data_IF_559236990808
#
_entry.id   IF_559236990808
#
_cell.length_a   1.000
_cell.length_b   1.000
_cell.length_c   1.000
_cell.angle_alpha   90.00
_cell.angle_beta   90.00
_cell.angle_gamma   90.00
#
_symmetry.space_group_name_H-M   'P 1'
#
loop_
_entity.id
_entity.type
_entity.pdbx_description
1 polymer ?
#
# COMPACT_ATOMS: atom_id res chain seq x y z
N UNK A 1 -9.06 1.62 -8.09
CA UNK A 1 -7.63 0.31 -8.43
C UNK A 1 -9.21 -1.39 -8.23
N UNK A 2 -9.21 -1.88 -8.57
CA UNK A 2 -9.46 -3.21 -8.74
C UNK A 2 -9.16 -4.22 -6.89
N UNK A 3 -10.57 -4.54 -5.73
CA UNK A 3 -9.80 -5.27 -4.60
C UNK A 3 -8.68 -6.52 -5.43
N UNK A 4 -8.49 -6.92 -6.14
CA UNK A 4 -8.06 -7.96 -6.69
C UNK A 4 -6.41 -7.91 -6.69
N UNK A 5 -6.48 -6.45 -7.30
CA UNK A 5 -5.02 -5.72 -8.36
C UNK A 5 -4.16 -5.23 -6.33
N UNK A 6 -5.38 -4.62 -5.75
CA UNK A 6 -4.69 -4.73 -4.51
C UNK A 6 -4.04 -5.71 -3.71
N UNK A 7 -5.08 -6.85 -3.63
CA UNK A 7 -4.78 -7.55 -2.66
C UNK A 7 -3.24 -8.02 -3.19
N UNK A 8 -3.35 -8.56 -4.70
CA UNK A 8 -1.84 -9.21 -4.79
C UNK A 8 -0.41 -8.10 -4.81
N UNK A 9 -0.94 -6.40 -5.00
CA UNK A 9 -0.11 -5.95 -4.52
C UNK A 9 0.60 -6.04 -3.09
N UNK A 10 -0.92 -6.45 -2.26
CA UNK A 10 0.11 -6.40 -0.99
C UNK A 10 0.39 -7.61 -0.44
N UNK A 11 0.35 -8.55 -1.53
CA UNK A 11 0.63 -9.72 -1.10
C UNK A 11 2.05 -9.91 -1.85
N UNK A 12 2.40 -9.42 -2.47
CA UNK A 12 3.88 -8.95 -3.14
C UNK A 12 4.94 -8.30 -2.25
N UNK A 13 4.13 -7.14 -1.79
CA UNK A 13 5.00 -6.19 -0.69
C UNK A 13 5.10 -6.55 0.67
N UNK A 14 4.06 -7.60 0.97
CA UNK A 14 4.26 -8.83 2.41
C UNK A 14 5.68 -8.99 2.56
N UNK A 15 6.62 -9.62 1.77
CA UNK A 15 7.87 -10.44 2.14
C UNK A 15 8.65 -8.41 2.52
N UNK A 16 8.98 -7.64 2.70
CA UNK A 16 9.39 -6.51 2.58
C UNK A 16 9.11 -6.03 4.49
N UNK A 17 7.72 -6.90 5.04
CA UNK A 17 7.53 -6.65 6.18
C UNK A 17 8.09 -8.13 7.32
N UNK A 18 9.00 -8.07 8.18
CA UNK A 18 9.54 -9.16 9.07
C UNK A 18 8.22 -9.27 10.09
N UNK A 19 7.16 -8.49 9.78
CA UNK A 19 6.21 -8.68 11.43
C UNK A 19 4.98 -8.41 10.14
N UNK A 20 4.00 -9.01 11.29
CA UNK A 20 2.80 -8.78 11.08
C UNK A 20 2.13 -7.69 10.95
N UNK A 21 2.07 -6.55 12.23
CA UNK A 21 2.07 -5.63 12.42
C UNK A 21 1.76 -4.62 11.80
N UNK A 22 3.30 -4.11 11.17
CA UNK A 22 3.90 -3.01 10.24
C UNK A 22 3.06 -3.36 8.90
N UNK A 23 2.71 -4.35 8.15
CA UNK A 23 2.27 -4.84 7.44
C UNK A 23 0.79 -4.71 7.22
N UNK A 24 -0.11 -4.93 8.44
CA UNK A 24 -1.58 -3.99 8.29
C UNK A 24 -1.70 -2.59 8.32
N UNK A 25 -0.85 -2.03 9.27
CA UNK A 25 -0.68 -0.43 8.85
C UNK A 25 -0.42 0.07 7.37
N UNK A 26 0.67 -1.06 6.78
CA UNK A 26 0.97 -0.38 5.28
C UNK A 26 0.31 -0.74 4.40
N UNK A 27 -0.79 -1.76 4.57
CA UNK A 27 -1.70 -2.33 3.71
C UNK A 27 -3.10 -0.39 4.60
N UNK A 28 -3.45 -0.59 5.57
CA UNK A 28 -3.98 0.47 5.96
C UNK A 28 -3.51 1.84 5.23
N UNK A 29 -2.38 2.13 5.04
CA UNK A 29 -1.34 3.13 4.61
C UNK A 29 -1.57 3.19 3.15
N UNK A 30 -1.55 2.41 2.31
CA UNK A 30 -1.51 2.62 0.52
C UNK A 30 -3.23 2.40 0.03
N UNK A 31 -3.93 1.80 0.81
CA UNK A 31 -5.51 1.59 0.57
C UNK A 31 -5.98 3.49 1.57
N UNK A 32 -5.25 3.95 1.50
CA UNK A 32 -5.25 5.49 1.95
C UNK A 32 -5.31 6.71 0.97
N UNK A 33 -3.80 5.76 0.67
CA UNK A 33 -3.21 6.50 -0.69
C UNK A 33 -3.74 6.54 -2.19
N UNK A 34 -4.50 5.30 -2.22
CA UNK A 34 -5.32 5.37 -3.53
C UNK A 34 -6.37 5.60 -3.28
N UNK A 35 -7.20 5.91 -2.06
CA UNK A 35 -8.70 6.30 -1.87
C UNK A 35 -9.19 8.03 -2.53
N UNK A 36 -10.09 8.36 -2.43
CA UNK A 36 -10.14 9.47 -3.04
C UNK A 36 -10.45 10.96 -2.14
N UNK A 37 -9.52 11.09 -1.06
CA UNK A 37 -9.36 11.80 0.16
C UNK A 37 -8.62 13.06 -0.32
N UNK A 38 -9.23 13.71 0.40
CA UNK A 38 -8.71 15.80 -0.34
C UNK A 38 -7.17 15.87 0.09
N UNK A 39 -6.89 15.49 1.47
CA UNK A 39 -5.50 15.62 2.34
C UNK A 39 -4.92 14.06 2.52
N UNK A 40 -3.73 13.39 2.13
CA UNK A 40 -2.95 12.39 2.18
C UNK A 40 -1.58 12.66 3.22
N UNK A 41 -2.30 13.06 4.34
CA UNK A 41 -1.62 12.77 5.64
C UNK A 41 -1.90 11.95 6.76
N UNK A 42 -0.91 11.64 7.43
CA UNK A 42 -1.08 10.54 8.44
C UNK A 42 -2.25 10.58 9.09
N UNK A 43 -3.14 11.83 9.11
CA UNK A 43 -4.11 12.18 10.09
C UNK A 43 -5.53 11.64 9.78
N UNK A 44 -5.22 11.77 8.36
CA UNK A 44 -6.44 11.69 7.43
C UNK A 44 -6.73 10.36 7.04
N UNK A 45 -5.55 9.77 6.57
CA UNK A 45 -5.21 8.45 6.14
C UNK A 45 -5.80 7.15 7.77
N UNK A 46 -5.48 8.09 8.70
CA UNK A 46 -5.27 6.86 10.18
C UNK A 46 -7.36 6.97 10.15
N UNK A 47 -7.87 8.21 9.99
CA UNK A 47 -9.51 8.27 10.19
C UNK A 47 -10.01 7.74 8.88
N UNK A 48 -9.94 7.84 7.61
CA UNK A 48 -10.19 7.02 6.27
C UNK A 48 -9.92 5.35 6.68
N UNK A 49 -8.98 5.07 7.63
CA UNK A 49 -8.55 3.28 7.76
C UNK A 49 -9.89 2.47 9.38
N UNK A 50 -10.32 3.93 9.86
CA UNK A 50 -10.78 3.74 10.95
C UNK A 50 -9.67 3.51 12.11
N UNK A 51 -8.84 3.89 11.95
CA UNK A 51 -7.66 4.20 13.19
C UNK A 51 -7.86 5.15 14.03
N UNK A 52 -7.49 4.65 15.66
CA UNK A 52 -7.83 6.07 16.18
C UNK A 52 -6.91 7.24 16.30
N UNK A 53 -5.84 7.31 15.72
CA UNK A 53 -5.13 8.62 15.46
C UNK A 53 -4.04 7.88 14.49
N UNK A 54 -2.99 8.63 14.51
CA UNK A 54 -2.05 8.77 13.04
C UNK A 54 -0.82 7.82 13.69
N UNK A 55 -1.03 7.71 14.87
CA UNK A 55 0.37 7.06 15.91
C UNK A 55 0.96 5.85 15.34
N UNK A 56 -0.02 5.19 14.73
CA UNK A 56 0.49 3.82 14.04
C UNK A 56 1.07 3.82 12.30
N UNK A 57 0.73 5.23 11.78
CA UNK A 57 1.19 5.24 10.40
C UNK A 57 2.62 5.88 11.39
N UNK A 58 2.64 7.04 11.15
CA UNK A 58 3.66 7.60 11.65
C UNK A 58 5.17 7.25 12.26
N UNK A 59 4.13 5.83 12.97
CA UNK A 59 5.66 4.82 13.57
C UNK A 59 5.76 3.79 12.39
N UNK A 60 5.10 3.44 11.54
CA UNK A 60 5.58 2.43 10.52
C UNK A 60 6.18 3.73 9.62
N UNK A 61 5.75 4.77 8.96
CA UNK A 61 6.42 5.72 8.29
C UNK A 61 8.40 5.88 8.87
N UNK A 62 8.35 6.11 10.09
CA UNK A 62 9.82 6.59 11.15
C UNK A 62 10.51 5.58 11.54
N UNK A 63 10.06 3.92 11.85
CA UNK A 63 10.43 3.12 12.39
C UNK A 63 10.28 1.83 12.07
N UNK A 64 9.71 1.72 11.05
CA UNK A 64 9.99 0.15 10.10
C UNK A 64 10.71 0.49 9.03
N UNK A 65 11.89 -0.59 9.25
CA UNK A 65 12.51 -1.29 8.12
C UNK A 65 11.92 -1.63 7.35
N UNK A 66 11.79 -0.85 6.21
CA UNK A 66 11.02 -1.15 5.27
C UNK A 66 12.36 -0.62 3.87
N UNK A 67 12.53 -1.34 3.32
CA UNK A 67 13.24 -0.64 1.64
C UNK A 67 12.13 -0.13 1.08
N UNK A 68 12.24 1.13 1.28
CA UNK A 68 11.62 2.31 0.29
C UNK A 68 11.96 1.84 -1.26
N UNK A 69 12.92 1.71 -1.27
CA UNK A 69 13.19 1.54 -2.87
C UNK A 69 12.81 -0.01 -3.42
N UNK A 70 12.80 -0.92 -2.73
CA UNK A 70 12.43 -2.23 -3.59
C UNK A 70 11.41 -2.14 -3.02
N UNK A 71 10.23 -1.47 -2.19
CA UNK A 71 8.82 -1.48 -2.04
C UNK A 71 8.65 -0.53 -3.74
N UNK A 72 8.92 0.37 -4.06
CA UNK A 72 8.25 0.98 -4.98
C UNK A 72 8.68 0.27 -6.40
N UNK A 73 9.76 -0.38 -6.40
CA UNK A 73 9.96 -1.02 -7.15
C UNK A 73 9.25 -2.45 -7.49
N UNK A 74 8.87 -3.20 -6.20
CA UNK A 74 7.42 -4.24 -6.28
C UNK A 74 6.42 -3.53 -6.87
N UNK A 75 5.88 -2.11 -6.59
CA UNK A 75 4.94 -1.21 -7.15
C UNK A 75 5.10 -1.42 -8.67
N UNK A 76 6.55 -0.76 -8.97
CA UNK A 76 6.18 -0.47 -10.24
C UNK A 76 5.94 -1.90 -11.38
N UNK A 77 6.46 -2.60 -10.82
CA UNK A 77 6.65 -4.20 -11.48
C UNK A 77 5.20 -4.68 -11.68
N UNK A 78 4.16 -4.49 -10.65
CA UNK A 78 2.51 -4.73 -11.00
C UNK A 78 2.28 -3.57 -11.68
N UNK A 79 2.54 -2.48 -11.52
CA UNK A 79 1.90 -1.39 -12.94
C UNK A 79 1.85 -1.71 -14.16
N UNK A 80 3.75 -2.06 -13.92
CA UNK A 80 3.72 -2.27 -15.71
C UNK A 80 2.96 -3.61 -16.06
N UNK A 81 3.24 -4.83 -15.37
CA UNK A 81 2.87 -6.03 -15.36
C UNK A 81 1.15 -6.38 -16.14
N UNK A 82 0.71 -4.76 -15.71
CA UNK A 82 -1.13 -4.79 -15.45
C UNK A 82 -0.94 -3.68 -16.65
N UNK A 83 -0.43 -2.87 -16.79
CA UNK A 83 -0.61 -1.48 -18.13
C UNK A 83 0.20 -1.41 -18.79
N UNK A 84 1.18 -2.44 -19.15
CA UNK A 84 2.85 -2.32 -20.28
C UNK A 84 2.03 -3.12 -21.75
N UNK A 85 2.46 -2.83 -22.54
CA UNK A 85 2.25 -3.32 -23.51
C UNK A 85 2.60 -4.77 -23.36
N UNK A 86 1.09 -5.25 -23.28
CA UNK A 86 0.73 -6.84 -22.97
C UNK A 86 0.25 -7.40 -22.00
N UNK A 87 -0.18 -6.43 -20.34
CA UNK A 87 -0.64 -6.23 -19.84
C UNK A 87 -1.88 -6.93 -20.02
N UNK A 88 -2.27 -8.26 -19.14
CA UNK A 88 -3.18 -9.05 -19.02
C UNK A 88 -4.52 -8.16 -18.77
N UNK A 89 -5.08 -6.77 -19.50
CA UNK A 89 -6.43 -6.03 -18.76
C UNK A 89 -7.20 -7.23 -19.45
N UNK A 90 -8.38 -7.19 -18.84
CA UNK A 90 -9.46 -7.64 -19.36
C UNK A 90 -9.90 -8.72 -19.92
N UNK A 91 -10.49 -9.96 -19.68
CA UNK A 91 -11.20 -10.62 -20.04
C UNK A 91 -12.07 -11.01 -18.82
N UNK A 92 -13.20 -10.25 -18.25
CA UNK A 92 -14.37 -10.55 -17.74
C UNK A 92 -15.56 -10.11 -18.48
#
# INVERSE_FOLDING_TARGET
MSPVIFNELMARIAGRFGRVEPRRVATAYVRGLLADIDRKNCWNLAEHAGLSGPQRLQRLLRTARWDADQMRDDVRDIVVDRIGPGGRADRG
#
